data_IF_026190226764
#
_entry.id   IF_026190226764
#
_cell.length_a   1.000
_cell.length_b   1.000
_cell.length_c   1.000
_cell.angle_alpha   90.00
_cell.angle_beta   90.00
_cell.angle_gamma   90.00
#
_symmetry.space_group_name_H-M   'P 1'
#
loop_
_entity.id
_entity.type
_entity.pdbx_description
1 polymer ?
#
# COMPACT_ATOMS: atom_id res chain seq x y z
N UNK A 1 -22.47 8.76 -7.77
CA UNK A 1 -22.03 9.86 -8.07
C UNK A 1 -21.51 10.13 -6.60
N UNK A 2 -19.96 11.19 -6.95
CA UNK A 2 -19.45 11.50 -5.38
C UNK A 2 -20.51 12.92 -4.83
N UNK A 3 -20.23 12.76 -3.81
CA UNK A 3 -21.08 14.37 -3.14
C UNK A 3 -19.51 15.25 -3.28
N UNK A 4 -18.33 14.90 -2.85
CA UNK A 4 -16.69 15.38 -2.90
C UNK A 4 -16.31 14.69 -3.91
N UNK A 5 -16.11 15.16 -5.31
CA UNK A 5 -15.68 15.07 -6.90
C UNK A 5 -13.99 15.86 -7.03
N UNK A 6 -13.99 16.97 -5.83
CA UNK A 6 -13.06 18.11 -6.08
C UNK A 6 -11.54 17.66 -6.48
N UNK A 7 -11.18 16.20 -5.94
CA UNK A 7 -9.71 15.89 -6.41
C UNK A 7 -9.60 15.26 -7.28
N UNK A 8 -10.92 14.20 -8.52
CA UNK A 8 -11.19 14.25 -9.69
C UNK A 8 -10.90 15.26 -10.53
N UNK A 9 -11.85 15.96 -10.06
CA UNK A 9 -11.50 17.46 -11.03
C UNK A 9 -10.27 18.16 -11.05
N UNK A 10 -9.68 18.33 -10.42
CA UNK A 10 -8.45 18.75 -10.65
C UNK A 10 -7.14 17.79 -11.05
N UNK A 11 -7.52 16.79 -10.75
CA UNK A 11 -6.41 15.73 -11.38
C UNK A 11 -6.91 15.36 -12.66
N UNK A 12 -8.08 15.86 -13.15
CA UNK A 12 -8.40 16.17 -14.58
C UNK A 12 -8.21 17.69 -15.15
N UNK A 13 -7.65 18.34 -14.48
CA UNK A 13 -6.66 19.66 -15.13
C UNK A 13 -8.05 20.75 -15.13
N UNK A 14 -9.26 20.43 -14.38
CA UNK A 14 -10.80 21.22 -14.02
C UNK A 14 -10.29 22.21 -13.25
N UNK A 15 -10.83 23.41 -13.35
CA UNK A 15 -11.23 24.40 -12.71
C UNK A 15 -12.42 24.07 -10.80
N UNK A 16 -11.65 24.22 -10.25
CA UNK A 16 -12.19 23.92 -8.66
C UNK A 16 -12.33 25.48 -7.91
N UNK A 17 -13.25 25.00 -6.78
CA UNK A 17 -13.70 26.51 -6.12
C UNK A 17 -12.68 26.35 -5.00
N UNK A 18 -11.86 24.97 -4.62
CA UNK A 18 -10.66 25.49 -3.90
C UNK A 18 -9.91 24.10 -3.78
N UNK A 19 -8.57 24.29 -3.41
CA UNK A 19 -7.68 23.35 -3.68
C UNK A 19 -8.43 21.87 -3.06
N UNK A 20 -8.48 20.68 -3.53
CA UNK A 20 -8.47 19.64 -2.63
C UNK A 20 -7.20 19.29 -2.15
N UNK A 21 -7.32 18.59 -0.70
CA UNK A 21 -6.03 17.85 -0.23
C UNK A 21 -6.83 16.72 0.27
N UNK A 22 -5.95 15.96 0.70
CA UNK A 22 -5.80 14.19 1.21
C UNK A 22 -3.80 14.10 1.49
N UNK A 23 -3.39 13.32 2.67
CA UNK A 23 -2.39 13.52 3.06
C UNK A 23 -1.87 11.84 2.79
N UNK A 24 -0.25 11.70 2.06
CA UNK A 24 0.68 10.61 1.98
C UNK A 24 0.49 10.08 3.56
N UNK A 25 -0.16 8.68 4.11
CA UNK A 25 0.13 8.29 5.55
C UNK A 25 -1.23 9.00 6.57
N UNK A 26 -2.27 9.73 5.70
CA UNK A 26 -3.23 9.85 6.72
C UNK A 26 -3.65 8.89 7.79
N UNK A 27 -3.76 7.66 7.14
CA UNK A 27 -4.08 6.85 7.87
C UNK A 27 -3.23 5.80 8.81
N UNK A 28 -3.05 6.72 9.91
CA UNK A 28 -1.15 5.98 10.70
C UNK A 28 -1.63 6.87 12.05
N UNK A 29 -0.46 6.23 12.59
CA UNK A 29 0.08 6.47 14.01
C UNK A 29 -0.31 7.80 14.71
N UNK A 30 -0.10 8.95 13.55
CA UNK A 30 -0.88 10.11 14.20
C UNK A 30 -1.95 10.25 14.63
N UNK A 31 -3.03 8.70 14.33
CA UNK A 31 -4.45 9.00 14.63
C UNK A 31 -4.46 8.30 16.27
N UNK A 32 -4.99 8.67 17.00
CA UNK A 32 -5.37 7.57 18.58
C UNK A 32 -6.34 6.51 18.04
N UNK A 33 -7.20 6.82 17.56
CA UNK A 33 -7.95 5.58 16.64
C UNK A 33 -7.45 4.42 16.39
N UNK A 34 -6.60 5.00 15.23
CA UNK A 34 -5.54 3.64 14.52
C UNK A 34 -4.80 3.27 15.33
N UNK A 35 -3.97 4.16 16.73
CA UNK A 35 -3.27 3.18 17.55
C UNK A 35 -3.74 2.77 18.25
N UNK A 36 -5.23 2.70 18.60
CA UNK A 36 -5.83 1.63 19.37
C UNK A 36 -6.11 0.46 19.09
N UNK A 37 -6.90 0.50 17.28
CA UNK A 37 -7.20 -0.55 16.83
C UNK A 37 -5.71 -1.01 15.90
N UNK A 38 -4.75 -0.78 16.04
CA UNK A 38 -3.70 -0.96 15.70
C UNK A 38 -3.31 -2.30 16.62
N UNK A 39 -3.50 -1.79 17.83
CA UNK A 39 -2.69 -2.29 19.37
C UNK A 39 -4.00 -3.77 19.46
N UNK A 40 -4.93 -3.76 18.87
CA UNK A 40 -5.83 -4.56 19.04
C UNK A 40 -5.55 -5.89 17.95
N UNK A 41 -4.94 -5.70 17.22
CA UNK A 41 -4.17 -6.70 16.19
C UNK A 41 -2.92 -7.54 16.80
N UNK A 42 -2.66 -8.47 16.12
CA UNK A 42 -1.51 -9.21 16.09
C UNK A 42 -0.29 -8.55 15.50
N UNK A 43 -0.41 -7.91 14.35
CA UNK A 43 0.26 -7.98 13.46
C UNK A 43 -0.05 -6.66 12.45
N UNK A 44 1.09 -5.82 11.58
CA UNK A 44 0.38 -4.94 10.14
C UNK A 44 0.17 -5.79 9.60
N UNK A 45 0.51 -7.07 8.82
CA UNK A 45 0.15 -7.89 7.86
C UNK A 45 -1.45 -8.24 8.30
N UNK A 46 -2.10 -8.88 9.11
CA UNK A 46 -3.12 -8.94 9.83
C UNK A 46 -4.17 -7.85 9.47
N UNK A 47 -3.69 -6.40 9.83
CA UNK A 47 -4.28 -5.47 9.66
C UNK A 47 -4.56 -5.05 7.83
N UNK A 48 -3.72 -5.29 7.32
CA UNK A 48 -3.66 -5.14 6.12
C UNK A 48 -4.27 -6.37 5.09
N UNK A 49 -4.21 -8.10 5.65
CA UNK A 49 -5.01 -8.66 4.97
C UNK A 49 -6.60 -8.94 5.78
N UNK A 50 -7.23 -8.07 6.72
CA UNK A 50 -8.43 -7.86 7.15
C UNK A 50 -9.33 -6.98 6.49
N UNK A 51 -9.85 -7.21 5.29
CA UNK A 51 -10.97 -6.31 5.13
C UNK A 51 -11.56 -5.31 5.89
N UNK A 52 -11.91 -5.79 6.48
CA UNK A 52 -13.17 -4.99 7.51
C UNK A 52 -12.25 -4.00 8.21
N UNK A 53 -10.91 -4.04 8.84
CA UNK A 53 -10.06 -3.61 9.41
C UNK A 53 -9.71 -2.38 8.66
N UNK A 54 -8.70 -2.93 7.66
CA UNK A 54 -8.09 -2.25 6.61
C UNK A 54 -9.30 -0.72 6.09
N UNK A 55 -10.59 -1.68 5.96
CA UNK A 55 -11.58 -0.33 5.86
C UNK A 55 -11.84 0.87 6.62
N UNK A 56 -11.92 0.34 7.92
CA UNK A 56 -11.72 1.33 8.96
C UNK A 56 -11.13 1.88 9.11
N UNK A 57 -9.87 1.87 9.40
CA UNK A 57 -8.56 2.51 8.74
C UNK A 57 -8.45 3.27 7.94
N UNK A 58 -8.92 3.01 6.77
CA UNK A 58 -9.07 3.90 5.33
C UNK A 58 -9.79 5.31 5.77
N UNK A 59 -10.93 4.66 7.03
CA UNK A 59 -11.92 5.85 6.59
C UNK A 59 -12.16 6.53 7.70
N UNK A 60 -11.15 6.59 8.58
CA UNK A 60 -10.80 7.46 9.77
C UNK A 60 -10.29 8.31 9.11
N UNK A 61 -9.64 9.18 8.78
CA UNK A 61 -8.84 10.17 8.05
C UNK A 61 -10.28 11.09 7.46
N UNK A 62 -11.04 10.29 6.45
CA UNK A 62 -12.17 11.37 6.12
C UNK A 62 -13.04 11.74 7.21
N UNK A 63 -13.00 10.84 8.22
CA UNK A 63 -13.94 11.35 9.67
C UNK A 63 -13.72 12.23 10.41
N UNK A 64 -12.11 12.07 10.50
CA UNK A 64 -11.68 13.18 11.77
C UNK A 64 -10.97 14.07 10.92
N UNK A 65 -10.30 14.12 9.73
CA UNK A 65 -9.66 15.23 9.29
C UNK A 65 -10.34 15.99 8.22
N UNK A 66 -11.50 15.60 7.50
CA UNK A 66 -12.68 15.83 6.55
C UNK A 66 -11.59 16.18 5.22
N UNK A 67 -10.86 15.31 5.11
CA UNK A 67 -9.38 15.03 3.75
C UNK A 67 -10.64 14.77 2.43
N UNK A 68 -10.41 15.12 1.44
CA UNK A 68 -11.10 15.34 0.06
C UNK A 68 -11.01 13.92 -0.54
N UNK A 69 -10.02 12.73 -0.35
CA UNK A 69 -10.15 11.29 -0.78
C UNK A 69 -9.53 10.87 0.18
N UNK A 70 -10.92 9.15 0.33
CA UNK A 70 -9.17 8.52 1.21
C UNK A 70 -8.62 7.46 0.26
N UNK A 71 -7.41 7.24 0.71
CA UNK A 71 -6.35 5.81 0.37
C UNK A 71 -6.23 4.66 0.81
N UNK A 72 -6.50 3.22 0.12
CA UNK A 72 -6.78 2.34 0.45
C UNK A 72 -6.09 2.35 1.64
N UNK A 73 -5.80 1.58 2.79
CA UNK A 73 -5.03 0.91 3.48
C UNK A 73 -4.51 -0.51 3.30
N UNK A 74 -3.32 -0.25 2.58
CA UNK A 74 -2.56 -1.46 2.01
C UNK A 74 -1.05 -1.21 2.67
N UNK A 75 -0.79 -1.90 1.76
CA UNK A 75 1.20 -1.96 1.25
C UNK A 75 1.64 -2.44 0.41
N UNK A 76 3.06 -1.99 0.02
CA UNK A 76 3.06 -1.87 -1.39
C UNK A 76 3.91 -3.49 -1.97
N UNK A 77 4.13 -4.00 -0.32
CA UNK A 77 4.55 -5.03 -0.54
C UNK A 77 3.82 -6.49 -0.69
N UNK A 78 2.61 -6.05 -0.76
CA UNK A 78 1.67 -7.31 -0.74
C UNK A 78 2.08 -7.89 -2.21
N UNK A 79 2.62 -6.78 -3.33
CA UNK A 79 2.52 -7.45 -4.30
C UNK A 79 3.81 -8.61 -4.67
N UNK A 80 4.81 -8.21 -3.58
CA UNK A 80 6.13 -9.32 -3.98
C UNK A 80 5.39 -10.51 -2.74
N UNK A 81 4.65 -10.36 -1.87
CA UNK A 81 4.35 -11.39 -1.15
C UNK A 81 3.24 -12.36 -1.75
N UNK A 82 2.53 -11.74 -2.69
CA UNK A 82 1.59 -12.39 -3.55
C UNK A 82 2.59 -13.41 -5.17
N UNK A 83 3.94 -12.76 -4.74
CA UNK A 83 4.74 -13.43 -6.10
C UNK A 83 5.67 -14.25 -5.49
N UNK A 84 5.24 -15.28 -4.13
CA UNK A 84 6.15 -15.86 -3.50
C UNK A 84 7.28 -15.41 -2.28
N UNK A 85 7.52 -13.92 -2.08
CA UNK A 85 8.62 -13.75 -1.11
C UNK A 85 7.44 -13.05 -0.12
N UNK A 86 7.15 -13.80 1.09
CA UNK A 86 7.01 -13.54 2.30
C UNK A 86 7.73 -12.51 2.69
N UNK A 87 7.06 -11.29 3.47
CA UNK A 87 7.77 -10.64 4.21
C UNK A 87 7.18 -10.32 5.88
N UNK A 88 7.77 -9.78 6.60
CA UNK A 88 7.73 -9.58 8.19
C UNK A 88 7.67 -8.09 8.42
N UNK A 89 6.54 -7.16 8.95
CA UNK A 89 6.97 -6.25 9.67
C UNK A 89 7.60 -5.78 10.68
N UNK A 90 8.92 -5.84 11.10
CA UNK A 90 8.96 -5.65 12.46
C UNK A 90 8.93 -4.29 12.71
N UNK A 91 8.29 -4.01 14.04
CA UNK A 91 8.46 -2.35 15.02
C UNK A 91 9.31 -1.99 15.29
N UNK A 92 9.47 -0.32 14.65
CA UNK A 92 10.74 -0.07 14.66
C UNK A 92 11.77 -0.14 13.66
N UNK A 93 12.07 -1.25 12.73
CA UNK A 93 12.70 -1.54 11.86
C UNK A 93 12.22 -1.54 10.23
N UNK A 94 11.07 -1.87 10.16
CA UNK A 94 10.14 -1.86 9.18
C UNK A 94 10.49 -3.55 8.02
N UNK A 95 9.94 -3.37 6.87
CA UNK A 95 9.75 -4.62 6.27
C UNK A 95 10.99 -5.51 6.24
N UNK A 96 10.86 -6.58 6.46
CA UNK A 96 11.87 -7.61 6.10
C UNK A 96 11.58 -9.15 5.32
N UNK A 97 12.37 -8.93 4.18
CA UNK A 97 12.25 -10.43 3.78
C UNK A 97 13.07 -11.43 3.64
N UNK A 98 12.31 -12.81 4.50
CA UNK A 98 13.19 -13.42 4.52
C UNK A 98 13.70 -14.53 3.78
N UNK A 99 13.44 -14.44 2.33
CA UNK A 99 14.24 -14.81 1.39
C UNK A 99 14.24 -13.82 0.59
N UNK A 100 15.78 -12.98 -0.31
CA UNK A 100 15.80 -12.54 -1.64
C UNK A 100 15.84 -12.77 -2.91
N UNK A 101 15.67 -11.80 -4.22
CA UNK A 101 16.23 -12.93 -5.06
C UNK A 101 17.62 -12.00 -5.13
N UNK A 102 18.39 -12.98 -5.37
CA UNK A 102 20.19 -12.75 -5.66
C UNK A 102 20.31 -13.29 -6.59
N UNK A 103 19.66 -14.20 -7.50
CA UNK A 103 20.19 -15.16 -8.45
C UNK A 103 19.10 -14.71 -9.51
N UNK A 104 19.76 -15.01 -10.70
CA UNK A 104 18.50 -15.84 -11.74
C UNK A 104 17.52 -16.83 -11.46
N UNK A 105 18.33 -17.90 -10.83
CA UNK A 105 17.01 -19.28 -10.52
C UNK A 105 16.41 -18.61 -9.13
N UNK A 106 16.70 -17.66 -8.66
CA UNK A 106 15.56 -16.86 -7.65
C UNK A 106 14.78 -16.36 -8.38
N UNK A 107 14.65 -15.57 -9.65
CA UNK A 107 13.52 -15.13 -10.31
C UNK A 107 12.93 -16.27 -11.25
N UNK A 108 13.28 -17.52 -11.84
CA UNK A 108 12.39 -18.67 -12.04
C UNK A 108 11.95 -19.13 -11.03
N UNK A 109 11.85 -18.97 -9.15
CA UNK A 109 11.04 -19.23 -8.28
C UNK A 109 9.99 -18.09 -7.74
N UNK A 110 9.88 -17.03 -8.55
CA UNK A 110 8.95 -16.01 -8.42
C UNK A 110 7.70 -16.19 -9.59
N UNK A 111 6.44 -16.02 -8.82
CA UNK A 111 5.31 -16.03 -9.81
C UNK A 111 4.77 -15.05 -10.40
N UNK A 112 3.91 -14.56 -11.35
CA UNK A 112 3.07 -13.69 -11.73
C UNK A 112 1.99 -13.47 -10.42
N UNK A 113 1.92 -12.43 -9.74
CA UNK A 113 0.82 -12.23 -8.84
C UNK A 113 -0.61 -12.13 -9.13
N UNK A 114 -1.27 -13.15 -9.60
CA UNK A 114 -3.01 -12.75 -10.07
C UNK A 114 -3.80 -12.20 -9.09
N UNK A 115 -4.64 -11.39 -9.56
CA UNK A 115 -5.80 -10.60 -9.05
C UNK A 115 -6.57 -11.59 -7.75
N UNK A 116 -6.80 -12.58 -7.75
CA UNK A 116 -7.04 -14.05 -6.69
C UNK A 116 -6.01 -13.43 -5.35
N UNK A 117 -5.04 -13.30 -5.62
CA UNK A 117 -4.00 -13.35 -4.65
C UNK A 117 -3.87 -11.90 -3.47
N UNK A 118 -4.91 -10.93 -4.13
CA UNK A 118 -4.67 -9.89 -3.42
C UNK A 118 -6.41 -9.42 -3.13
N UNK A 119 -7.02 -10.72 -3.54
CA UNK A 119 -8.75 -10.46 -3.27
C UNK A 119 -9.19 -9.44 -2.47
N UNK A 120 -8.05 -9.91 -0.75
CA UNK A 120 -8.18 -9.25 0.15
C UNK A 120 -8.31 -7.68 0.36
N UNK A 121 -7.69 -7.03 -0.48
CA UNK A 121 -7.45 -5.65 -1.32
C UNK A 121 -8.67 -5.02 -1.83
N UNK A 122 -9.20 -5.96 -2.67
CA UNK A 122 -10.84 -5.64 -3.29
C UNK A 122 -11.50 -5.63 -2.40
N UNK A 123 -11.50 -6.03 -1.66
CA UNK A 123 -12.87 -6.59 -0.90
C UNK A 123 -12.82 -5.33 0.15
N UNK A 124 -11.63 -4.83 0.36
CA UNK A 124 -11.16 -3.37 1.23
C UNK A 124 -12.07 -2.72 0.65
N UNK A 125 -11.50 -2.29 -0.39
CA UNK A 125 -12.23 -1.12 -1.12
C UNK A 125 -13.10 -1.10 -1.24
N UNK A 126 -13.96 -2.47 -1.88
CA UNK A 126 -15.73 -2.63 -1.64
C UNK A 126 -16.24 -2.11 -0.32
N UNK A 127 -15.73 -2.86 0.65
CA UNK A 127 -16.38 -2.02 2.10
C UNK A 127 -16.29 -0.94 2.25
N UNK A 128 -14.62 0.04 2.12
CA UNK A 128 -14.62 1.65 2.07
C UNK A 128 -15.65 2.08 1.53
N UNK A 129 -15.97 1.78 0.10
CA UNK A 129 -16.79 2.15 -1.44
C UNK A 129 -18.30 2.44 -0.68
N UNK A 130 -18.72 1.55 0.25
CA UNK A 130 -20.06 1.18 0.87
C UNK A 130 -19.99 1.72 2.20
N UNK A 131 -19.36 2.19 3.15
CA UNK A 131 -19.56 2.75 4.01
C UNK A 131 -18.73 4.17 4.05
N UNK A 132 -18.04 4.69 3.00
CA UNK A 132 -18.23 5.97 2.20
C UNK A 132 -19.17 6.69 1.70
N UNK A 133 -20.10 5.41 1.36
CA UNK A 133 -21.53 6.23 0.72
C UNK A 133 -21.58 7.32 -0.53
N UNK A 134 -20.01 7.17 -1.07
CA UNK A 134 -19.91 8.42 -2.05
C UNK A 134 -19.54 9.75 -1.77
N UNK A 135 -18.91 9.63 -0.51
CA UNK A 135 -18.63 10.77 0.46
C UNK A 135 -17.60 11.51 -0.50
N UNK A 136 -16.13 10.63 -0.50
CA UNK A 136 -15.11 11.32 -1.24
C UNK A 136 -14.72 10.19 -2.14
N UNK A 137 -14.01 10.61 -2.91
CA UNK A 137 -13.12 9.06 -3.95
C UNK A 137 -12.34 8.55 -2.99
N UNK A 138 -12.08 6.98 -3.42
CA UNK A 138 -10.97 6.26 -3.09
C UNK A 138 -9.71 5.94 -3.92
N UNK A 139 -8.59 6.80 -3.21
CA UNK A 139 -7.44 6.46 -4.16
C UNK A 139 -7.00 4.75 -3.93
N UNK A 140 -6.38 4.25 -4.86
CA UNK A 140 -5.81 2.52 -5.23
C UNK A 140 -4.29 2.66 -4.91
N UNK A 141 -3.44 1.86 -4.81
CA UNK A 141 -1.92 2.30 -5.30
C UNK A 141 -1.17 0.71 -5.28
N UNK A 142 0.08 1.16 -6.14
CA UNK A 142 0.93 0.33 -5.91
C UNK A 142 2.37 0.30 -5.99
N UNK A 143 2.92 -0.13 -5.60
CA UNK A 143 4.54 -0.01 -5.67
C UNK A 143 5.40 0.47 -6.82
N UNK A 144 5.82 1.19 -7.57
CA UNK A 144 6.49 0.70 -9.03
C UNK A 144 7.43 -0.05 -9.08
N UNK A 145 7.66 -0.42 -10.33
CA UNK A 145 8.37 -2.11 -10.33
C UNK A 145 9.68 -1.77 -9.87
N UNK A 146 10.36 -0.59 -10.39
CA UNK A 146 11.64 -0.36 -10.07
C UNK A 146 11.80 -0.49 -7.86
N UNK A 147 10.68 -0.14 -7.30
CA UNK A 147 10.70 -0.03 -5.91
C UNK A 147 10.62 -1.44 -5.46
N UNK A 148 9.86 -2.12 -6.28
CA UNK A 148 9.57 -3.49 -5.55
C UNK A 148 10.57 -4.07 -5.24
N UNK A 149 11.46 -4.40 -6.82
CA UNK A 149 12.42 -5.41 -7.08
C UNK A 149 13.75 -4.90 -6.05
N UNK A 150 13.63 -3.22 -5.74
CA UNK A 150 14.29 -2.81 -4.97
C UNK A 150 14.24 -3.71 -3.31
N UNK A 151 13.22 -4.00 -2.90
CA UNK A 151 12.35 -4.53 -1.57
C UNK A 151 12.89 -6.27 -1.71
N UNK A 152 12.69 -6.54 -3.20
CA UNK A 152 13.12 -8.00 -3.27
C UNK A 152 14.65 -8.49 -3.36
N UNK A 153 15.44 -7.46 -4.02
CA UNK A 153 16.59 -7.74 -3.82
C UNK A 153 17.44 -7.18 -2.62
N UNK A 154 17.23 -6.43 -1.90
CA UNK A 154 18.11 -6.02 -0.60
C UNK A 154 17.06 -7.03 0.99
N UNK A 155 16.10 -7.22 0.27
CA UNK A 155 15.03 -8.11 1.33
C UNK A 155 15.26 -6.76 2.64
N UNK A 156 14.91 -5.65 2.84
CA UNK A 156 14.69 -4.48 3.57
C UNK A 156 14.71 -2.90 2.79
N UNK A 157 14.54 -1.76 3.55
CA UNK A 157 14.99 -0.63 3.03
C UNK A 157 16.40 -0.49 3.32
N UNK A 158 17.23 0.35 1.74
CA UNK A 158 18.50 0.58 1.83
C UNK A 158 18.41 1.99 1.67
N UNK A 159 19.92 2.81 1.92
CA UNK A 159 20.09 3.96 1.87
C UNK A 159 20.49 4.44 0.47
N UNK A 160 21.54 3.03 0.17
CA UNK A 160 21.83 3.14 -1.20
C UNK A 160 21.70 2.35 -2.37
N UNK A 161 20.85 1.26 -1.89
CA UNK A 161 20.19 0.45 -2.95
C UNK A 161 21.42 -0.62 -3.56
N UNK A 162 22.59 -0.52 -3.33
CA UNK A 162 23.97 -1.25 -4.05
C UNK A 162 23.40 -2.47 -4.50
N UNK A 163 23.00 -3.00 -3.64
CA UNK A 163 22.62 -4.65 -4.51
C UNK A 163 21.41 -4.96 -5.60
N UNK A 164 20.76 -3.87 -5.71
CA UNK A 164 19.71 -3.83 -6.46
C UNK A 164 20.45 -3.09 -8.16
N UNK A 165 20.86 -1.63 -7.44
CA UNK A 165 21.83 -1.23 -8.49
C UNK A 165 22.68 -2.14 -9.19
N UNK A 166 23.33 -3.00 -8.35
CA UNK A 166 24.58 -3.96 -8.94
C UNK A 166 23.94 -4.91 -9.77
N UNK A 167 22.50 -5.43 -9.60
CA UNK A 167 21.94 -5.70 -10.80
C UNK A 167 21.82 -5.31 -11.82
N UNK A 168 21.15 -3.59 -11.69
CA UNK A 168 21.23 -3.32 -13.06
C UNK A 168 22.66 -2.86 -13.51
N UNK A 169 23.66 -2.59 -13.61
CA UNK A 169 25.08 -3.08 -14.19
C UNK A 169 25.56 -4.43 -14.76
N UNK A 170 25.27 -5.22 -13.75
CA UNK A 170 25.88 -6.74 -13.80
C UNK A 170 25.06 -7.71 -15.13
N UNK A 171 23.52 -7.43 -14.64
CA UNK A 171 22.66 -8.51 -15.28
C UNK A 171 21.40 -7.48 -15.82
N UNK A 172 21.58 -6.77 -16.67
CA UNK A 172 21.02 -5.61 -17.36
C UNK A 172 19.43 -6.21 -17.69
N UNK A 173 19.65 -7.38 -18.49
CA UNK A 173 18.86 -8.40 -19.35
C UNK A 173 18.12 -9.56 -18.28
N UNK A 174 18.19 -9.58 -17.46
CA UNK A 174 17.67 -10.84 -15.99
C UNK A 174 16.59 -9.73 -15.43
#
# INVERSE_FOLDING_TARGET
MYKNDLIIKAACGEVVPRPPVWLMRQAGRILPEYRALRASVRGFIELVRTPALAAEVTIQPVDILGVDAAIIFSDILVIPEAMGLPYTMNEGVGPRFAKVISTEKDIAEIRVARPDDLQYVGDAIEICRKNLNGRVPIIGFAGAPWTLFCYMTEGRGSKTFSIARRWLYQNPKA
#
